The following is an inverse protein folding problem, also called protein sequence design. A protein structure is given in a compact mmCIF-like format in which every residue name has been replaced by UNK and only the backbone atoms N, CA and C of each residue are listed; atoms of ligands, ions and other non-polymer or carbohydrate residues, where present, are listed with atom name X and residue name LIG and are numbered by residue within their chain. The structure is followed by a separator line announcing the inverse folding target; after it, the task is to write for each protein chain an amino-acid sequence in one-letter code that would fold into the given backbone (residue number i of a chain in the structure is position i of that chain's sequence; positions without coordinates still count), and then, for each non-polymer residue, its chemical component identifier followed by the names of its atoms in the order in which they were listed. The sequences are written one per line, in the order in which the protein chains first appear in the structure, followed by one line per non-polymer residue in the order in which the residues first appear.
data_IF_429308706191
#
_entry.id   IF_429308706191
#
_cell.length_a   1.000
_cell.length_b   1.000
_cell.length_c   1.000
_cell.angle_alpha   90.00
_cell.angle_beta   90.00
_cell.angle_gamma   90.00
#
_symmetry.space_group_name_H-M   'P 1'
#
loop_
_entity.id
_entity.type
_entity.pdbx_description
1 polymer ?
#
# COMPACT_ATOMS: atom_id res chain seq x y z
N UNK A 1 17.70 14.62 -21.21
CA UNK A 1 18.34 15.12 -22.13
C UNK A 1 17.25 16.72 -22.63
N UNK A 2 18.43 17.93 -22.59
CA UNK A 2 18.14 19.15 -22.64
C UNK A 2 17.80 19.17 -24.30
N UNK A 3 16.62 19.03 -24.32
CA UNK A 3 16.36 19.50 -26.11
C UNK A 3 15.85 20.76 -26.58
N UNK A 4 16.02 22.12 -25.58
CA UNK A 4 15.95 23.13 -25.47
C UNK A 4 17.56 23.72 -25.98
N UNK A 5 18.57 23.16 -25.57
CA UNK A 5 20.14 23.32 -26.00
C UNK A 5 20.44 22.76 -27.68
N UNK A 6 19.43 21.95 -28.10
CA UNK A 6 19.50 21.37 -29.51
C UNK A 6 19.24 22.71 -30.69
N UNK A 7 20.22 22.38 -31.25
CA UNK A 7 20.43 23.28 -32.94
C UNK A 7 18.45 23.66 -33.58
N UNK A 8 18.37 22.45 -33.29
CA UNK A 8 16.77 22.40 -33.98
C UNK A 8 15.90 22.69 -33.32
N UNK A 9 16.17 23.01 -32.08
CA UNK A 9 15.06 24.20 -31.12
C UNK A 9 15.06 25.47 -31.46
N UNK A 10 16.43 26.05 -31.84
CA UNK A 10 16.38 27.11 -32.03
C UNK A 10 15.07 28.83 -32.34
N UNK A 11 14.10 27.69 -33.50
CA UNK A 11 13.32 28.66 -33.82
C UNK A 11 12.28 28.42 -32.56
N UNK A 12 12.24 27.69 -31.46
CA UNK A 12 11.19 27.55 -30.31
C UNK A 12 11.46 28.81 -29.44
N UNK A 13 13.04 28.69 -28.98
CA UNK A 13 13.38 29.42 -28.38
C UNK A 13 13.36 30.50 -27.72
N UNK A 14 12.23 31.26 -28.66
CA UNK A 14 11.70 32.29 -27.97
C UNK A 14 10.00 32.43 -27.15
N UNK A 15 9.68 31.37 -27.17
CA UNK A 15 8.79 30.69 -26.49
C UNK A 15 8.80 29.70 -25.18
N UNK A 16 10.31 28.84 -25.49
CA UNK A 16 10.39 27.64 -24.61
C UNK A 16 11.46 27.76 -24.47
N UNK A 17 12.06 28.12 -22.77
CA UNK A 17 13.42 28.33 -22.29
C UNK A 17 13.80 27.15 -22.03
N UNK A 18 13.14 26.57 -21.38
CA UNK A 18 13.66 24.93 -20.84
C UNK A 18 12.39 23.56 -21.79
N UNK A 19 13.37 23.11 -22.07
CA UNK A 19 12.54 21.76 -22.75
C UNK A 19 13.84 20.56 -22.18
N UNK A 20 13.21 19.91 -20.69
CA UNK A 20 14.27 18.78 -20.74
C UNK A 20 13.38 17.49 -20.24
N UNK A 21 14.16 16.09 -21.27
CA UNK A 21 13.31 15.09 -20.62
C UNK A 21 14.36 14.28 -19.66
N UNK A 22 13.60 13.37 -18.72
CA UNK A 22 14.82 12.78 -17.64
C UNK A 22 13.92 11.72 -18.02
N UNK A 23 14.79 10.41 -17.74
CA UNK A 23 14.36 9.33 -17.82
C UNK A 23 15.36 8.50 -16.68
N UNK A 24 15.21 7.62 -15.84
CA UNK A 24 15.95 7.10 -14.99
C UNK A 24 15.19 5.67 -14.57
N UNK A 25 16.34 4.96 -14.33
CA UNK A 25 15.74 3.05 -14.56
C UNK A 25 16.89 2.72 -12.81
N UNK A 26 16.56 2.37 -12.07
CA UNK A 26 17.16 1.72 -10.40
C UNK A 26 16.50 0.66 -10.78
N UNK A 27 17.53 -0.42 -9.75
CA UNK A 27 17.36 -1.12 -8.57
C UNK A 27 17.45 -1.34 -7.39
N UNK A 28 16.63 -1.38 -6.45
CA UNK A 28 17.23 -1.04 -4.77
C UNK A 28 16.58 -2.85 -4.33
N UNK A 29 17.29 -3.46 -3.65
CA UNK A 29 17.66 -4.39 -2.95
C UNK A 29 16.88 -3.65 -1.13
N UNK A 30 16.05 -4.55 -0.76
CA UNK A 30 15.42 -4.40 0.72
C UNK A 30 16.00 -6.11 1.38
N UNK A 31 16.47 -6.30 2.43
CA UNK A 31 16.53 -7.20 3.20
C UNK A 31 15.62 -6.75 4.91
N UNK A 32 14.65 -6.32 4.97
CA UNK A 32 14.15 -6.31 6.61
C UNK A 32 13.37 -7.58 6.81
N UNK A 33 14.58 -7.74 7.75
CA UNK A 33 14.29 -9.52 8.17
C UNK A 33 14.97 -9.18 9.71
N UNK A 34 14.26 -9.72 10.70
CA UNK A 34 15.33 -10.37 11.88
C UNK A 34 16.71 -10.86 11.85
N UNK A 35 17.76 -9.99 12.48
CA UNK A 35 18.75 -11.40 12.86
C UNK A 35 18.38 -12.66 12.78
N UNK A 36 19.34 -13.61 12.38
CA UNK A 36 19.22 -14.74 12.24
C UNK A 36 17.48 -15.26 11.96
N UNK A 37 16.73 -14.78 11.27
CA UNK A 37 15.45 -15.33 10.86
C UNK A 37 15.32 -16.75 10.41
N UNK A 38 16.70 -16.93 9.66
CA UNK A 38 17.13 -18.80 9.16
C UNK A 38 17.13 -19.82 9.99
N UNK A 39 17.20 -19.51 11.42
CA UNK A 39 17.66 -20.25 12.86
C UNK A 39 16.60 -20.74 13.32
N UNK A 40 16.29 -21.58 13.45
CA UNK A 40 15.07 -22.83 14.15
C UNK A 40 15.53 -22.40 15.52
N UNK A 41 14.49 -21.39 16.15
CA UNK A 41 14.45 -21.76 17.69
C UNK A 41 13.63 -22.80 18.56
N UNK A 42 13.98 -23.19 19.22
CA UNK A 42 13.20 -24.07 20.38
C UNK A 42 12.70 -23.24 21.36
N UNK A 43 11.52 -22.94 22.07
CA UNK A 43 11.55 -22.02 22.92
C UNK A 43 11.29 -23.30 24.31
N UNK A 44 11.43 -23.29 25.53
CA UNK A 44 10.79 -23.80 26.93
C UNK A 44 9.91 -23.22 27.03
N UNK A 45 8.80 -24.10 27.93
CA UNK A 45 7.90 -22.79 28.38
C UNK A 45 7.27 -24.21 29.51
N UNK A 46 7.46 -23.30 30.88
CA UNK A 46 6.45 -24.34 31.98
C UNK A 46 4.98 -24.96 31.80
N UNK A 47 4.95 -26.34 31.36
CA UNK A 47 3.63 -26.77 31.72
C UNK A 47 2.95 -26.52 32.71
N UNK A 48 1.57 -26.15 32.33
CA UNK A 48 0.64 -25.66 33.61
C UNK A 48 0.16 -27.45 34.41
N UNK A 49 0.83 -28.43 33.74
CA UNK A 49 0.40 -29.72 34.63
C UNK A 49 0.84 -30.00 36.19
N UNK A 50 -0.26 -30.43 36.80
CA UNK A 50 -0.07 -30.45 38.06
C UNK A 50 0.16 -32.16 38.20
N UNK A 51 1.46 -33.44 38.46
CA UNK A 51 1.97 -34.89 38.37
C UNK A 51 1.56 -34.97 39.95
N UNK A 52 1.14 -36.10 40.13
CA UNK A 52 0.51 -37.08 41.27
C UNK A 52 1.01 -36.55 42.57
N UNK A 53 2.34 -35.80 42.63
CA UNK A 53 2.40 -35.05 44.45
C UNK A 53 1.94 -34.30 44.88
N UNK A 54 1.08 -33.14 44.47
CA UNK A 54 1.21 -31.96 44.64
C UNK A 54 2.19 -31.19 44.88
N UNK A 55 3.51 -31.46 44.13
CA UNK A 55 4.48 -30.66 44.30
C UNK A 55 4.56 -29.74 43.30
N UNK A 56 4.97 -28.80 43.16
CA UNK A 56 5.17 -27.58 41.95
C UNK A 56 6.24 -28.16 40.80
N UNK A 57 6.50 -29.17 41.03
CA UNK A 57 7.67 -30.09 39.33
C UNK A 57 6.50 -29.93 38.06
N UNK A 58 6.56 -28.51 38.03
CA UNK A 58 5.73 -27.62 36.54
C UNK A 58 7.27 -28.50 35.54
N UNK A 59 6.85 -29.83 34.71
CA UNK A 59 8.19 -29.98 34.00
C UNK A 59 7.99 -29.03 32.55
N UNK A 60 9.02 -28.31 31.95
CA UNK A 60 9.11 -28.36 31.09
C UNK A 60 9.14 -28.36 29.57
N UNK A 61 8.06 -27.94 29.08
CA UNK A 61 7.72 -28.65 27.45
C UNK A 61 8.66 -27.59 26.71
N UNK A 62 8.62 -27.78 25.64
CA UNK A 62 9.16 -27.02 24.14
C UNK A 62 8.25 -27.28 23.32
N UNK A 63 8.28 -25.84 22.77
CA UNK A 63 7.61 -25.73 21.43
C UNK A 63 8.62 -25.24 20.22
N UNK A 64 8.72 -25.71 19.12
CA UNK A 64 9.49 -24.93 18.28
C UNK A 64 8.85 -23.64 17.12
N UNK A 65 9.77 -22.98 17.33
CA UNK A 65 9.51 -21.62 16.30
C UNK A 65 9.38 -21.63 15.31
N UNK A 66 8.69 -20.64 14.87
CA UNK A 66 8.97 -20.70 13.64
C UNK A 66 9.60 -21.35 12.81
N UNK A 67 9.13 -21.92 11.18
CA UNK A 67 9.70 -22.81 10.72
C UNK A 67 11.05 -21.62 10.02
N UNK A 68 12.10 -22.45 10.12
CA UNK A 68 13.49 -21.68 8.92
C UNK A 68 12.91 -21.03 7.48
N UNK A 69 13.60 -19.81 7.72
CA UNK A 69 13.53 -19.38 6.08
C UNK A 69 13.96 -19.49 5.20
N UNK A 70 13.79 -20.85 4.42
CA UNK A 70 14.70 -22.02 3.54
C UNK A 70 14.68 -20.89 2.27
N UNK A 71 15.28 -20.52 1.63
CA UNK A 71 15.48 -19.93 0.22
C UNK A 71 14.93 -18.41 0.88
N UNK A 72 15.00 -17.53 1.15
CA UNK A 72 14.10 -16.30 1.32
C UNK A 72 15.68 -15.60 0.59
N UNK A 73 15.12 -14.14 -0.12
CA UNK A 73 15.85 -13.98 -1.06
C UNK A 73 15.57 -12.31 -0.87
N UNK A 74 16.39 -11.39 -1.24
CA UNK A 74 16.40 -9.49 -1.09
C UNK A 74 14.82 -9.42 -2.10
N UNK A 75 13.96 -8.75 -0.84
CA UNK A 75 12.73 -8.12 -1.91
C UNK A 75 13.73 -7.27 -3.24
N UNK A 76 13.37 -7.14 -4.05
CA UNK A 76 13.55 -5.71 -4.98
C UNK A 76 12.84 -5.25 -5.53
N UNK A 77 13.08 -3.44 -5.48
CA UNK A 77 12.44 -2.88 -6.32
C UNK A 77 13.15 -1.84 -7.70
N UNK A 78 12.21 -2.22 -8.25
CA UNK A 78 12.94 -1.33 -10.09
C UNK A 78 11.68 -0.31 -9.97
N UNK A 79 12.95 0.55 -10.31
CA UNK A 79 12.08 2.27 -10.19
C UNK A 79 11.96 2.82 -11.60
N UNK A 80 11.04 2.82 -12.35
CA UNK A 80 11.29 3.69 -13.51
C UNK A 80 10.58 4.41 -14.02
N UNK A 81 11.15 5.85 -14.24
CA UNK A 81 10.49 7.70 -13.89
C UNK A 81 10.99 7.64 -15.10
N UNK A 82 9.70 8.87 -15.74
CA UNK A 82 10.08 9.68 -16.73
C UNK A 82 9.39 11.01 -16.27
N UNK A 83 10.30 11.99 -16.52
CA UNK A 83 10.20 13.57 -16.20
C UNK A 83 10.09 14.63 -17.59
N UNK A 84 9.40 15.54 -17.30
CA UNK A 84 10.07 16.62 -18.12
C UNK A 84 9.92 17.85 -17.14
N UNK A 85 10.72 18.61 -17.34
CA UNK A 85 11.16 19.88 -17.00
C UNK A 85 11.13 21.13 -18.46
N UNK A 86 9.36 21.82 -18.11
CA UNK A 86 9.80 23.02 -18.56
C UNK A 86 9.24 24.55 -18.15
N UNK A 87 10.15 25.59 -19.04
CA UNK A 87 9.95 26.55 -18.37
C UNK A 87 9.80 27.83 -20.02
N UNK A 88 8.90 28.80 -19.65
CA UNK A 88 8.45 29.26 -20.11
C UNK A 88 8.58 30.97 -19.76
N UNK A 89 8.39 32.02 -20.53
CA UNK A 89 8.60 33.62 -20.28
C UNK A 89 9.65 33.81 -19.25
N UNK A 90 11.19 33.33 -19.87
CA UNK A 90 12.21 33.55 -19.12
C UNK A 90 12.52 33.12 -18.11
N UNK A 91 11.79 31.84 -17.92
CA UNK A 91 11.70 31.02 -16.57
C UNK A 91 10.97 31.51 -15.57
N UNK A 92 10.16 32.47 -15.28
CA UNK A 92 9.08 32.95 -15.00
C UNK A 92 7.87 31.59 -14.66
N UNK A 93 7.71 31.11 -15.53
CA UNK A 93 6.96 29.72 -15.10
C UNK A 93 7.48 28.47 -15.50
N UNK A 94 7.65 28.12 -14.80
CA UNK A 94 7.85 26.72 -14.76
C UNK A 94 7.03 25.46 -14.53
N UNK A 95 7.31 24.17 -15.31
CA UNK A 95 6.10 22.69 -14.91
C UNK A 95 7.67 21.69 -14.77
N UNK A 96 7.04 21.01 -13.90
CA UNK A 96 7.65 19.87 -13.53
C UNK A 96 6.66 18.83 -13.65
N UNK A 97 7.06 17.48 -14.52
CA UNK A 97 6.01 16.58 -14.44
C UNK A 97 7.04 15.32 -14.20
N UNK A 98 6.51 13.96 -13.43
CA UNK A 98 7.04 13.05 -13.19
C UNK A 98 5.65 12.02 -13.12
N UNK A 99 6.19 10.62 -14.19
CA UNK A 99 5.65 9.85 -14.23
C UNK A 99 6.38 8.39 -14.06
N UNK A 100 5.52 7.80 -12.83
CA UNK A 100 7.03 6.78 -12.26
C UNK A 100 6.13 5.32 -12.15
N UNK A 101 6.70 4.13 -12.51
CA UNK A 101 6.47 2.84 -12.06
C UNK A 101 7.35 1.95 -10.71
N UNK A 102 6.75 1.90 -9.83
CA UNK A 102 7.52 1.00 -8.77
C UNK A 102 7.23 -0.60 -9.11
N UNK A 103 7.91 -1.35 -9.11
CA UNK A 103 7.65 -2.69 -9.17
C UNK A 103 8.34 -3.18 -8.05
N UNK A 104 7.85 -3.96 -6.77
CA UNK A 104 8.64 -4.59 -5.64
C UNK A 104 8.11 -5.91 -5.99
N UNK A 105 9.06 -6.57 -6.37
CA UNK A 105 9.19 -8.42 -6.61
C UNK A 105 10.02 -8.74 -4.70
N UNK A 106 9.54 -9.85 -4.63
CA UNK A 106 9.58 -11.24 -4.16
C UNK A 106 9.43 -10.00 -2.43
N UNK A 107 8.40 -9.70 -1.83
CA UNK A 107 7.92 -8.96 -0.27
C UNK A 107 8.44 -10.40 0.25
N UNK A 108 8.70 -9.93 1.65
CA UNK A 108 8.61 -10.62 2.44
C UNK A 108 7.59 -11.12 3.23
N UNK A 109 6.86 -12.24 2.90
CA UNK A 109 5.31 -11.63 3.87
C UNK A 109 5.12 -13.21 4.50
N UNK A 110 4.38 -13.38 5.31
CA UNK A 110 3.83 -14.49 6.08
C UNK A 110 3.47 -15.45 4.59
N UNK A 111 4.40 -16.51 4.83
CA UNK A 111 4.22 -17.62 3.57
C UNK A 111 2.78 -18.46 3.47
N UNK A 112 2.84 -19.01 2.80
CA UNK A 112 1.75 -19.69 2.66
C UNK A 112 1.14 -20.47 4.13
N UNK A 113 -0.49 -20.35 3.93
CA UNK A 113 -1.08 -21.19 5.35
C UNK A 113 -0.62 -22.50 5.31
N UNK A 114 -0.13 -22.88 6.63
CA UNK A 114 0.02 -24.18 6.78
C UNK A 114 -0.76 -24.51 7.46
N UNK A 115 -1.43 -26.53 7.39
CA UNK A 115 -2.57 -26.34 8.32
C UNK A 115 -1.87 -26.86 9.99
N UNK A 116 -3.38 -26.81 10.68
CA UNK A 116 -3.01 -26.87 11.94
C UNK A 116 -2.27 -27.71 12.79
N UNK A 117 -1.65 -28.55 12.19
CA UNK A 117 -1.63 -29.97 13.02
C UNK A 117 0.28 -29.73 12.66
N UNK A 118 0.50 -29.20 12.15
CA UNK A 118 1.99 -28.30 11.76
C UNK A 118 2.22 -28.04 13.05
N UNK A 119 1.27 -27.16 13.87
CA UNK A 119 1.75 -27.27 15.23
C UNK A 119 2.87 -26.03 15.29
N UNK A 120 2.98 -25.21 14.19
CA UNK A 120 4.33 -24.35 14.21
C UNK A 120 3.27 -22.67 13.07
N UNK A 121 3.83 -21.51 13.48
CA UNK A 121 3.47 -20.69 12.70
C UNK A 121 4.07 -20.76 11.13
N UNK A 122 3.35 -20.12 9.76
CA UNK A 122 3.73 -20.47 8.58
C UNK A 122 5.32 -19.59 8.66
N UNK A 123 6.23 -20.18 8.32
CA UNK A 123 7.58 -19.25 7.95
C UNK A 123 7.21 -18.02 6.73
N UNK A 124 7.89 -17.18 7.19
CA UNK A 124 7.63 -15.86 6.09
C UNK A 124 8.60 -16.52 4.65
N UNK A 125 8.07 -15.85 3.42
CA UNK A 125 8.73 -16.27 1.77
C UNK A 125 8.50 -15.20 1.15
N UNK A 126 9.37 -14.98 0.29
CA UNK A 126 9.14 -14.03 -1.00
C UNK A 126 8.06 -14.45 -1.87
N UNK A 127 6.78 -13.73 -1.00
CA UNK A 127 5.48 -14.48 -1.48
C UNK A 127 4.39 -13.62 -2.49
N UNK A 128 5.15 -12.13 -1.95
CA UNK A 128 4.71 -11.21 -2.74
C UNK A 128 5.09 -10.14 -3.70
N UNK A 129 4.30 -9.60 -4.73
CA UNK A 129 4.93 -8.70 -5.53
C UNK A 129 3.64 -7.76 -5.57
N UNK A 130 4.39 -5.96 -5.77
CA UNK A 130 3.63 -4.89 -5.67
C UNK A 130 4.20 -3.83 -6.59
N UNK A 131 3.22 -3.19 -7.06
CA UNK A 131 3.03 -2.37 -8.20
C UNK A 131 2.64 -1.21 -7.82
N UNK A 132 3.10 0.30 -7.83
CA UNK A 132 3.14 1.47 -7.53
C UNK A 132 2.86 2.07 -8.81
N UNK A 133 2.31 2.63 -9.12
CA UNK A 133 2.12 3.62 -10.69
C UNK A 133 1.47 4.94 -9.95
N UNK A 134 2.17 6.13 -10.13
CA UNK A 134 2.15 7.35 -9.91
C UNK A 134 2.35 8.67 -10.57
N UNK A 135 2.07 9.99 -10.32
CA UNK A 135 2.53 11.28 -11.13
C UNK A 135 2.65 11.92 -9.99
N UNK A 136 3.76 13.00 -10.20
CA UNK A 136 3.94 13.96 -9.68
C UNK A 136 4.53 15.44 -10.41
N UNK A 137 3.46 16.48 -10.01
CA UNK A 137 3.52 17.72 -10.94
C UNK A 137 3.23 18.68 -10.03
N UNK A 138 4.28 19.74 -10.97
CA UNK A 138 4.65 20.84 -10.01
C UNK A 138 4.86 21.93 -11.03
N UNK A 139 3.94 22.92 -11.04
CA UNK A 139 3.83 24.09 -11.45
C UNK A 139 4.18 25.48 -10.65
N UNK A 140 5.29 26.30 -11.07
CA UNK A 140 5.87 27.30 -10.14
C UNK A 140 5.69 28.86 -11.40
N UNK A 141 5.17 30.11 -9.97
CA UNK A 141 5.12 31.18 -11.36
C UNK A 141 6.20 31.89 -9.79
N UNK A 142 7.14 32.70 -10.53
CA UNK A 142 8.30 33.56 -9.96
C UNK A 142 8.64 35.28 -10.67
N UNK A 143 8.17 35.58 -10.55
CA UNK A 143 8.13 37.29 -11.16
C UNK A 143 8.77 38.66 -9.86
N UNK A 144 9.26 39.48 -10.51
CA UNK A 144 9.64 40.31 -10.11
C UNK A 144 9.12 41.88 -10.54
N UNK A 145 8.76 42.75 -10.09
CA UNK A 145 8.12 43.92 -10.41
C UNK A 145 9.18 45.17 -9.73
N UNK A 146 8.66 45.98 -9.94
CA UNK A 146 9.25 47.38 -8.70
C UNK A 146 8.04 47.93 -7.67
N UNK A 147 8.23 47.80 -6.79
CA UNK A 147 6.86 48.26 -5.47
C UNK A 147 7.78 49.53 -4.78
N UNK A 148 7.32 50.52 -4.81
CA UNK A 148 7.64 51.69 -4.25
C UNK A 148 9.17 52.04 -4.42
N UNK A 149 9.97 52.00 -5.70
CA UNK A 149 11.44 52.14 -6.31
C UNK A 149 12.13 50.79 -5.63
N UNK A 150 11.89 50.20 -5.51
CA UNK A 150 12.07 49.16 -4.37
C UNK A 150 12.09 47.86 -5.85
N UNK A 151 12.74 46.62 -6.00
CA UNK A 151 12.24 45.43 -6.55
C UNK A 151 11.62 44.67 -5.48
N UNK A 152 10.66 44.07 -5.71
CA UNK A 152 9.87 43.14 -5.21
C UNK A 152 9.52 41.86 -5.93
N UNK A 153 10.23 40.68 -5.44
CA UNK A 153 10.07 39.36 -5.84
C UNK A 153 8.99 38.64 -5.69
N UNK A 154 8.11 37.67 -6.58
CA UNK A 154 7.17 37.02 -5.28
C UNK A 154 7.71 35.43 -5.93
N UNK A 155 6.91 34.36 -5.43
CA UNK A 155 6.54 33.27 -6.14
C UNK A 155 5.23 32.44 -5.89
N UNK A 156 5.21 31.92 -6.40
CA UNK A 156 3.77 30.92 -5.80
C UNK A 156 4.37 29.34 -6.80
N UNK A 157 3.74 28.79 -6.26
CA UNK A 157 4.03 27.00 -6.47
C UNK A 157 2.96 25.77 -5.91
N UNK A 158 2.42 25.03 -7.21
CA UNK A 158 1.65 24.31 -7.00
C UNK A 158 1.82 23.29 -6.87
N UNK A 159 1.65 21.99 -6.09
CA UNK A 159 2.11 20.47 -6.28
C UNK A 159 1.05 19.79 -5.90
N UNK A 160 0.63 18.36 -6.83
CA UNK A 160 -0.07 17.67 -7.36
C UNK A 160 0.50 16.13 -7.93
N UNK A 161 -0.01 15.73 -6.41
CA UNK A 161 0.48 14.01 -6.90
C UNK A 161 -0.43 13.29 -6.51
N UNK A 162 -0.50 12.13 -7.04
CA UNK A 162 -1.40 10.54 -7.49
C UNK A 162 -0.99 9.55 -7.46
N UNK A 163 -1.32 8.42 -6.55
CA UNK A 163 -0.65 7.41 -7.07
C UNK A 163 -1.66 6.21 -6.71
N UNK A 164 -1.52 5.02 -7.47
CA UNK A 164 -2.15 3.74 -7.45
C UNK A 164 -1.17 2.63 -6.88
N UNK A 165 -1.51 1.73 -5.97
CA UNK A 165 -0.71 0.63 -5.96
C UNK A 165 -1.52 -0.69 -5.55
N UNK A 166 -0.88 -1.45 -6.59
CA UNK A 166 -1.49 -2.91 -6.76
C UNK A 166 -1.11 -3.85 -6.17
N UNK A 167 -1.64 -4.84 -5.70
CA UNK A 167 -1.18 -5.74 -5.36
C UNK A 167 -0.81 -7.19 -6.64
N UNK A 168 0.13 -7.38 -7.09
CA UNK A 168 0.30 -8.17 -8.69
C UNK A 168 0.62 -9.58 -8.15
N UNK A 169 1.20 -9.96 -7.38
CA UNK A 169 1.13 -11.47 -6.49
C UNK A 169 1.05 -11.45 -5.48
N UNK A 170 0.48 -12.70 -4.82
CA UNK A 170 -0.31 -13.32 -3.97
C UNK A 170 -1.13 -14.34 -3.70
N UNK A 171 -0.56 -15.37 -3.11
CA UNK A 171 -1.53 -16.74 -2.91
C UNK A 171 -2.49 -16.42 -2.05
N UNK A 172 -3.80 -16.09 -2.50
CA UNK A 172 -5.15 -16.59 -1.89
C UNK A 172 -6.02 -17.43 -2.80
N UNK A 173 -5.99 -18.69 -2.84
CA UNK A 173 -6.78 -19.57 -3.53
C UNK A 173 -7.92 -19.59 -3.11
N UNK A 174 -8.73 -19.07 -1.86
CA UNK A 174 -9.88 -19.27 -1.34
C UNK A 174 -10.32 -18.06 -1.92
N UNK A 175 -9.82 -16.82 -2.47
CA UNK A 175 -10.26 -15.50 -2.84
C UNK A 175 -11.09 -14.87 -1.41
N UNK A 176 -10.80 -14.75 -0.53
CA UNK A 176 -11.49 -14.27 0.57
C UNK A 176 -10.83 -12.96 1.00
N UNK A 177 -11.90 -11.89 0.86
CA UNK A 177 -11.57 -10.51 1.12
C UNK A 177 -11.15 -9.81 1.81
N UNK A 178 -11.36 -10.69 2.74
CA UNK A 178 -10.19 -10.03 4.37
C UNK A 178 -9.35 -10.44 4.52
N UNK A 179 -8.18 -10.88 3.65
CA UNK A 179 -7.29 -11.09 3.50
C UNK A 179 -6.45 -10.52 2.06
N UNK A 180 -5.16 -10.43 1.89
CA UNK A 180 -4.28 -10.01 0.77
C UNK A 180 -4.97 -10.52 -0.35
N UNK A 181 -5.19 -10.50 -1.92
CA UNK A 181 -5.46 -10.75 -2.80
C UNK A 181 -5.06 -10.30 -4.49
N UNK A 182 -4.49 -10.70 -5.08
CA UNK A 182 -3.73 -10.52 -6.57
C UNK A 182 -4.95 -9.49 -7.41
N UNK A 183 -4.61 -8.46 -7.97
CA UNK A 183 -5.38 -7.38 -8.39
C UNK A 183 -6.19 -6.12 -7.18
N UNK A 184 -5.65 -6.91 -5.92
CA UNK A 184 -5.97 -5.91 -4.80
C UNK A 184 -5.73 -4.17 -5.28
N UNK A 185 -6.12 -3.59 -4.73
CA UNK A 185 -5.72 -1.71 -4.41
C UNK A 185 -5.45 -1.81 -3.44
N UNK A 186 -4.39 -1.81 -2.83
CA UNK A 186 -3.45 -1.19 -1.80
C UNK A 186 -4.85 -0.04 -0.80
N UNK A 187 -5.21 -0.07 0.29
CA UNK A 187 -6.07 1.28 0.41
C UNK A 187 -7.48 0.62 0.37
N UNK A 188 -7.62 -0.16 -0.06
CA UNK A 188 -9.39 0.22 -0.51
C UNK A 188 -10.03 -0.90 0.39
N UNK A 189 -11.34 0.15 0.77
CA UNK A 189 -12.14 -0.25 1.97
C UNK A 189 -13.49 -1.27 1.11
N UNK A 190 -13.72 -2.30 1.94
CA UNK A 190 -14.76 -3.30 1.76
C UNK A 190 -15.97 -2.76 2.36
N UNK A 191 -17.06 -2.40 2.31
CA UNK A 191 -17.96 -2.52 3.14
C UNK A 191 -19.84 -2.46 2.20
N UNK A 192 -20.72 -2.45 2.23
CA UNK A 192 -22.22 -2.50 2.35
C UNK A 192 -22.55 -1.11 2.18
N UNK A 193 -22.80 -1.25 0.90
CA UNK A 193 -23.63 -0.03 0.71
C UNK A 193 -25.08 -0.06 1.00
N UNK A 194 -25.82 0.95 1.80
CA UNK A 194 -26.77 1.39 2.36
C UNK A 194 -27.74 1.73 1.29
N UNK A 195 -29.10 1.45 1.79
CA UNK A 195 -29.85 1.83 0.72
C UNK A 195 -31.04 2.51 1.53
N UNK A 196 -30.89 3.85 2.41
CA UNK A 196 -31.58 4.26 3.01
C UNK A 196 -31.49 3.97 4.70
N UNK A 197 -32.44 4.51 5.18
CA UNK A 197 -33.36 3.75 6.50
C UNK A 197 -34.40 3.37 6.17
N UNK A 198 -35.02 2.80 7.26
CA UNK A 198 -36.38 2.15 7.57
C UNK A 198 -37.29 2.82 8.35
N UNK A 199 -37.88 2.86 7.13
CA UNK A 199 -39.04 4.21 7.60
C UNK A 199 -39.89 3.55 8.94
N UNK A 200 -40.64 2.65 9.26
CA UNK A 200 -40.54 2.23 10.68
C UNK A 200 -40.29 0.78 10.55
N UNK A 201 -40.61 -0.03 11.73
CA UNK A 201 -40.50 -1.26 12.13
C UNK A 201 -41.36 -2.84 10.86
N UNK A 202 -42.35 -1.80 11.08
CA UNK A 202 -43.08 -3.24 9.78
C UNK A 202 -42.51 -2.94 8.36
N UNK A 203 -42.12 -1.73 8.14
CA UNK A 203 -41.36 -1.90 6.93
C UNK A 203 -39.44 -2.56 6.98
N UNK A 204 -38.97 -2.72 7.93
CA UNK A 204 -38.03 -3.26 8.23
C UNK A 204 -38.37 -4.88 8.30
N UNK A 205 -39.49 -5.25 8.95
CA UNK A 205 -39.76 -6.67 9.15
C UNK A 205 -40.24 -7.24 7.65
N UNK A 206 -41.13 -6.36 7.31
CA UNK A 206 -40.88 -7.07 5.58
C UNK A 206 -40.01 -7.09 5.10
N UNK A 207 -39.07 -5.98 5.06
CA UNK A 207 -37.96 -6.34 4.02
C UNK A 207 -37.00 -7.70 4.22
N UNK A 208 -36.45 -7.82 5.75
CA UNK A 208 -36.23 -9.09 6.35
C UNK A 208 -36.62 -10.27 6.05
N UNK A 209 -38.07 -10.09 5.67
CA UNK A 209 -39.01 -11.34 5.51
C UNK A 209 -38.52 -12.17 4.01
N UNK A 210 -38.54 -10.75 3.11
CA UNK A 210 -38.14 -11.22 1.79
C UNK A 210 -36.40 -11.61 1.37
N UNK A 211 -35.46 -10.93 2.40
CA UNK A 211 -33.94 -10.84 2.44
C UNK A 211 -33.42 -11.19 3.75
N UNK A 212 -32.92 -12.49 3.07
CA UNK A 212 -31.86 -13.08 4.54
C UNK A 212 -30.77 -12.05 4.84
N UNK A 213 -31.00 -11.31 6.17
CA UNK A 213 -29.84 -10.49 6.45
C UNK A 213 -29.41 -11.01 7.84
N UNK A 214 -29.41 -12.24 8.34
CA UNK A 214 -29.05 -13.01 9.66
C UNK A 214 -27.93 -12.84 9.63
N UNK A 215 -27.06 -13.23 8.82
CA UNK A 215 -25.42 -12.65 8.80
C UNK A 215 -25.10 -11.47 9.14
N UNK A 216 -25.83 -10.75 8.51
CA UNK A 216 -25.24 -8.48 9.38
C UNK A 216 -25.98 -8.24 10.74
N UNK A 217 -27.06 -9.49 11.47
CA UNK A 217 -27.50 -9.16 12.49
C UNK A 217 -26.12 -9.26 13.67
N UNK A 218 -25.14 -10.09 13.42
CA UNK A 218 -24.38 -10.31 14.48
C UNK A 218 -24.92 -10.93 16.01
N UNK A 219 -25.11 -9.60 17.08
CA UNK A 219 -25.48 -9.72 18.35
C UNK A 219 -26.99 -9.02 18.08
N UNK A 220 -27.35 -8.79 17.12
CA UNK A 220 -28.81 -7.76 17.71
C UNK A 220 -29.90 -9.07 17.81
N UNK A 221 -29.83 -8.46 19.35
CA UNK A 221 -31.02 -8.78 20.07
C UNK A 221 -32.51 -8.25 19.31
N UNK A 222 -33.61 -8.57 18.72
CA UNK A 222 -34.94 -8.29 18.27
C UNK A 222 -34.62 -7.60 16.66
N UNK A 223 -33.60 -7.69 15.94
CA UNK A 223 -33.85 -7.40 14.68
C UNK A 223 -33.60 -6.08 14.25
N UNK A 224 -34.13 -5.58 12.97
CA UNK A 224 -34.31 -4.56 12.47
C UNK A 224 -35.05 -3.59 12.56
N UNK A 225 -35.02 -2.36 12.67
CA UNK A 225 -36.32 -1.69 13.39
C UNK A 225 -36.30 -0.01 12.60
N UNK A 226 -37.45 0.59 12.19
CA UNK A 226 -37.52 2.13 11.87
C UNK A 226 -36.42 2.80 12.34
N UNK A 227 -35.88 3.27 11.21
CA UNK A 227 -34.35 4.17 11.62
C UNK A 227 -33.13 3.60 11.61
N UNK A 228 -33.42 1.86 11.50
CA UNK A 228 -31.82 1.38 10.91
C UNK A 228 -31.08 1.49 9.87
N UNK A 229 -29.83 1.25 9.40
CA UNK A 229 -29.41 1.66 8.28
C UNK A 229 -30.29 0.45 7.43
N UNK A 230 -30.31 0.54 6.24
CA UNK A 230 -31.00 -0.81 5.46
C UNK A 230 -29.96 -0.92 3.91
#
# INVERSE_FOLDING_TARGET
WKLSEEKFWEPLKSSWDLFKLRFSYGALGNQQVSDYAYIRSVSTYNLGYIFENGASNKPNGATVGSSSMDGLTWETTYHYNLGLDLGFLGNRLAFTGDAYIRDTKGMITSGEAVPSVYGAAAPSANAANLRSKGIELTLSWKDTFTLAGSPFTYGVSVNYSDYITKLTKYKNPSKVLGTYYEGMTFGEIWGFRTDGLFESDAAAAEYTSKIDQSYLQGNLTGGWKGGDLR
#
